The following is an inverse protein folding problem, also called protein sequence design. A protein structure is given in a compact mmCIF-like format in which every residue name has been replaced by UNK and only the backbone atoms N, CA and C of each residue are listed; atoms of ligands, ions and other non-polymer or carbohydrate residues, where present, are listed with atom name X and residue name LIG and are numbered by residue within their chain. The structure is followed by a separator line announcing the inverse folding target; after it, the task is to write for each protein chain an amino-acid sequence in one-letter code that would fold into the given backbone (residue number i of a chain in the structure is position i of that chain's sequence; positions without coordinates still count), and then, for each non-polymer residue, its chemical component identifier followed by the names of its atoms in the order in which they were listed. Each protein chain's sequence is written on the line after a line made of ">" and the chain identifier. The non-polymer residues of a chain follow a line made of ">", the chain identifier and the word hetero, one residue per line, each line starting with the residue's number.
data_IF_209923141012
#
_entry.id   IF_209923141012
#
_cell.length_a   1.000
_cell.length_b   1.000
_cell.length_c   1.000
_cell.angle_alpha   90.00
_cell.angle_beta   90.00
_cell.angle_gamma   90.00
#
_symmetry.space_group_name_H-M   'P 1'
#
loop_
_entity.id
_entity.type
_entity.pdbx_description
1 polymer ?
#
# COMPACT_ATOMS: atom_id res chain seq x y z
N UNK A 1 -9.88 -31.06 -3.64
CA UNK A 1 -9.58 -29.79 -4.05
C UNK A 1 -8.45 -29.13 -4.48
N UNK A 2 -9.21 -28.63 -5.60
CA UNK A 2 -7.67 -28.35 -6.46
C UNK A 2 -7.34 -27.05 -5.62
N UNK A 3 -5.80 -27.25 -5.43
CA UNK A 3 -4.54 -26.33 -4.93
C UNK A 3 -4.65 -25.17 -6.01
N UNK A 4 -4.58 -24.06 -5.27
CA UNK A 4 -4.68 -22.83 -5.66
C UNK A 4 -2.77 -22.78 -5.94
N UNK A 5 -2.53 -22.33 -7.29
CA UNK A 5 -1.21 -22.67 -8.24
C UNK A 5 -0.76 -21.05 -7.96
N UNK A 6 0.28 -20.95 -7.01
CA UNK A 6 1.18 -19.88 -7.12
C UNK A 6 1.24 -19.04 -8.06
N UNK A 7 1.39 -17.22 -8.47
CA UNK A 7 1.69 -16.53 -9.70
C UNK A 7 2.93 -17.30 -9.84
N UNK A 8 4.22 -17.67 -9.21
CA UNK A 8 5.22 -18.11 -9.36
C UNK A 8 5.75 -19.56 -9.83
N UNK A 9 4.37 -20.24 -10.11
CA UNK A 9 4.58 -21.40 -10.91
C UNK A 9 3.65 -20.98 -12.01
N UNK A 10 3.04 -20.07 -12.72
CA UNK A 10 2.91 -19.78 -13.73
C UNK A 10 3.84 -19.47 -15.18
N UNK A 11 3.63 -19.52 -15.88
CA UNK A 11 4.26 -19.84 -17.24
C UNK A 11 4.02 -18.05 -17.09
N UNK A 12 5.69 -17.34 -17.38
CA UNK A 12 5.84 -16.02 -18.02
C UNK A 12 6.08 -15.67 -18.87
N UNK A 13 5.19 -14.79 -18.98
CA UNK A 13 5.50 -13.61 -21.12
C UNK A 13 6.95 -13.39 -20.92
N UNK A 14 8.01 -13.44 -22.21
CA UNK A 14 9.04 -13.07 -22.35
C UNK A 14 9.00 -12.02 -22.96
N UNK A 15 10.26 -11.40 -23.21
CA UNK A 15 10.71 -10.14 -24.24
C UNK A 15 10.16 -10.05 -25.14
N UNK A 16 9.54 -9.30 -25.98
CA UNK A 16 8.83 -8.99 -26.92
C UNK A 16 7.39 -9.88 -27.56
N UNK A 17 6.74 -10.72 -26.05
CA UNK A 17 5.75 -10.89 -27.06
C UNK A 17 4.75 -9.74 -26.45
N UNK A 18 3.36 -10.13 -27.12
CA UNK A 18 2.42 -9.34 -26.29
C UNK A 18 1.57 -9.80 -25.70
N UNK A 19 1.34 -8.72 -24.34
CA UNK A 19 0.28 -9.04 -23.07
C UNK A 19 -0.73 -7.86 -23.05
N UNK A 20 -2.23 -8.22 -23.97
CA UNK A 20 -3.27 -7.01 -23.32
C UNK A 20 -2.82 -6.10 -24.15
N UNK A 21 -2.22 -6.25 -25.63
CA UNK A 21 -1.86 -5.38 -26.27
C UNK A 21 -0.34 -4.34 -26.51
N UNK A 22 -0.23 -4.52 -25.15
CA UNK A 22 1.28 -3.84 -24.98
C UNK A 22 2.19 -4.98 -25.32
N UNK A 23 3.64 -4.80 -25.41
CA UNK A 23 4.53 -5.40 -25.78
C UNK A 23 5.36 -5.37 -24.55
N UNK A 24 5.99 -7.05 -24.12
CA UNK A 24 6.67 -7.09 -22.77
C UNK A 24 7.96 -7.00 -23.14
N UNK A 25 8.58 -5.79 -22.07
CA UNK A 25 10.00 -5.34 -22.17
C UNK A 25 10.58 -5.94 -21.05
N UNK A 26 10.54 -6.74 -20.27
CA UNK A 26 10.69 -6.86 -18.88
C UNK A 26 9.83 -8.25 -17.89
N UNK A 27 10.49 -8.76 -17.03
CA UNK A 27 9.60 -9.48 -16.01
C UNK A 27 10.00 -8.58 -14.90
N UNK A 28 9.16 -7.88 -13.87
CA UNK A 28 9.48 -7.12 -12.76
C UNK A 28 9.61 -7.94 -11.24
N UNK A 29 8.48 -8.66 -11.23
CA UNK A 29 8.36 -9.52 -10.08
C UNK A 29 6.80 -9.78 -9.74
N UNK A 30 6.91 -10.95 -8.90
CA UNK A 30 5.60 -11.89 -8.46
C UNK A 30 4.66 -11.12 -7.39
N UNK A 31 4.00 -10.71 -7.47
CA UNK A 31 2.50 -10.91 -6.20
C UNK A 31 2.15 -12.10 -6.16
N UNK A 32 1.28 -12.57 -4.88
CA UNK A 32 1.00 -13.68 -4.49
C UNK A 32 0.31 -14.66 -5.52
N UNK A 33 -0.76 -13.28 -6.38
CA UNK A 33 -1.45 -14.26 -7.44
C UNK A 33 -1.09 -13.27 -8.86
N UNK A 34 -0.28 -12.51 -8.42
CA UNK A 34 -0.21 -11.78 -10.13
C UNK A 34 1.38 -11.75 -10.29
N UNK A 35 1.98 -11.76 -11.66
CA UNK A 35 2.77 -11.14 -12.21
C UNK A 35 2.87 -9.70 -12.90
N UNK A 36 3.95 -8.96 -12.43
CA UNK A 36 4.24 -7.21 -12.83
C UNK A 36 5.19 -7.41 -14.18
N UNK A 37 4.63 -6.60 -14.99
CA UNK A 37 5.94 -6.70 -16.36
C UNK A 37 5.91 -5.36 -16.84
N UNK A 38 7.34 -5.07 -17.13
CA UNK A 38 7.47 -3.37 -18.02
C UNK A 38 6.93 -3.87 -19.28
N UNK A 39 5.92 -2.92 -19.05
CA UNK A 39 5.86 -3.22 -20.53
C UNK A 39 5.53 -1.78 -21.84
N UNK A 40 5.79 -1.83 -22.94
CA UNK A 40 5.75 -0.43 -23.95
C UNK A 40 4.25 -0.92 -24.45
N UNK A 41 3.77 0.19 -24.98
CA UNK A 41 2.57 0.67 -25.90
C UNK A 41 3.54 0.72 -27.26
N UNK A 42 2.88 -0.25 -28.70
CA UNK A 42 3.41 -0.47 -29.23
C UNK A 42 3.14 0.97 -30.14
N UNK A 43 2.23 2.04 -29.99
CA UNK A 43 2.60 2.99 -30.49
C UNK A 43 2.73 4.22 -30.10
N UNK A 44 3.16 4.44 -29.20
CA UNK A 44 3.63 6.33 -28.32
C UNK A 44 4.90 5.57 -27.61
N UNK A 45 5.42 4.31 -27.72
CA UNK A 45 6.36 3.57 -27.45
C UNK A 45 6.82 4.04 -25.50
N UNK A 46 5.68 4.49 -25.05
CA UNK A 46 5.37 4.84 -23.43
C UNK A 46 5.61 3.83 -22.77
N UNK A 47 6.27 3.72 -22.02
CA UNK A 47 6.69 2.30 -20.98
C UNK A 47 6.03 2.64 -19.75
N UNK A 48 5.47 1.46 -19.57
CA UNK A 48 4.02 1.15 -18.22
C UNK A 48 4.76 -0.03 -17.65
N UNK A 49 3.78 -0.28 -16.17
CA UNK A 49 3.85 -1.11 -15.30
C UNK A 49 2.27 -2.37 -15.57
N UNK A 50 2.67 -3.40 -15.97
CA UNK A 50 1.18 -3.98 -16.38
C UNK A 50 1.46 -5.15 -15.40
N UNK A 51 0.04 -5.52 -14.02
CA UNK A 51 -0.20 -6.73 -12.87
C UNK A 51 -1.01 -7.00 -13.72
N UNK A 52 -0.49 -8.12 -14.01
CA UNK A 52 -1.13 -9.66 -14.80
C UNK A 52 -1.59 -10.17 -13.65
N UNK A 53 -3.03 -10.75 -13.92
CA UNK A 53 -3.89 -11.92 -13.10
C UNK A 53 -4.84 -12.27 -14.23
N UNK A 54 -4.43 -14.10 -13.80
CA UNK A 54 -5.14 -14.76 -14.31
C UNK A 54 -6.12 -16.11 -13.44
N UNK A 55 -7.52 -16.03 -13.94
CA UNK A 55 -7.55 -17.16 -13.40
C UNK A 55 -8.34 -18.79 -13.49
N UNK A 56 -7.66 -19.59 -13.08
CA UNK A 56 -8.18 -20.81 -13.82
C UNK A 56 -9.45 -21.49 -13.13
N UNK A 57 -10.24 -20.73 -12.14
CA UNK A 57 -10.93 -21.63 -11.35
C UNK A 57 -11.31 -20.29 -10.23
N UNK A 58 -12.45 -20.76 -10.08
CA UNK A 58 -13.96 -20.11 -9.04
C UNK A 58 -12.86 -19.22 -7.94
N UNK A 59 -12.37 -20.40 -7.26
CA UNK A 59 -11.58 -19.76 -5.86
C UNK A 59 -10.48 -18.80 -6.27
N UNK A 60 -9.67 -18.19 -7.56
CA UNK A 60 -9.01 -17.30 -7.74
C UNK A 60 -9.56 -16.33 -8.33
N UNK A 61 -11.04 -16.11 -8.88
CA UNK A 61 -11.94 -15.08 -9.16
C UNK A 61 -11.90 -14.32 -8.33
N UNK A 62 -11.69 -14.10 -6.95
CA UNK A 62 -11.37 -13.20 -5.87
C UNK A 62 -9.95 -12.07 -6.06
N UNK A 63 -9.12 -12.77 -7.24
CA UNK A 63 -7.75 -11.76 -7.38
C UNK A 63 -8.27 -10.88 -8.68
N UNK A 64 -9.10 -11.02 -9.37
CA UNK A 64 -9.43 -10.81 -10.50
C UNK A 64 -10.51 -9.60 -9.74
N UNK A 65 -11.40 -9.62 -9.00
CA UNK A 65 -11.91 -9.08 -8.34
C UNK A 65 -11.54 -7.59 -7.34
N UNK A 66 -10.14 -8.55 -6.73
CA UNK A 66 -9.62 -7.25 -6.28
C UNK A 66 -8.62 -6.36 -7.46
N UNK A 67 -8.12 -7.09 -8.22
CA UNK A 67 -7.66 -6.24 -9.31
C UNK A 67 -8.89 -4.76 -9.88
N UNK A 68 -10.29 -5.68 -10.09
CA UNK A 68 -11.01 -4.56 -10.69
C UNK A 68 -10.81 -3.55 -9.34
N UNK A 69 -11.23 -3.50 -8.12
CA UNK A 69 -11.30 -2.66 -6.98
C UNK A 69 -10.25 -2.19 -7.29
N UNK A 70 -9.00 -2.40 -7.19
CA UNK A 70 -7.75 -1.44 -7.23
C UNK A 70 -7.75 -0.34 -8.92
N UNK A 71 -8.40 -1.07 -9.87
CA UNK A 71 -8.55 -0.34 -10.52
C UNK A 71 -9.43 1.10 -10.34
N UNK A 72 -10.83 0.75 -9.65
CA UNK A 72 -12.14 1.20 -9.13
C UNK A 72 -11.30 2.91 -8.19
N UNK A 73 -10.36 2.39 -7.27
CA UNK A 73 -10.18 3.30 -6.55
C UNK A 73 -9.00 4.25 -7.30
N UNK A 74 -7.98 3.21 -8.03
CA UNK A 74 -6.37 4.16 -8.27
C UNK A 74 -7.11 4.83 -9.22
N UNK A 75 -8.04 5.04 -10.26
CA UNK A 75 -8.67 5.38 -11.75
C UNK A 75 -9.15 7.08 -10.69
N UNK A 76 -9.48 6.97 -9.68
CA UNK A 76 -9.98 8.42 -9.11
C UNK A 76 -9.09 9.05 -8.52
N UNK A 77 -7.51 8.58 -8.21
CA UNK A 77 -6.68 8.78 -6.87
C UNK A 77 -5.16 9.62 -7.89
N UNK A 78 -5.88 10.70 -8.41
CA UNK A 78 -4.88 11.46 -9.36
C UNK A 78 -4.11 12.66 -8.02
N UNK A 79 -2.81 12.62 -7.50
CA UNK A 79 -1.77 12.94 -6.75
C UNK A 79 -0.32 12.78 -6.87
N UNK A 80 0.54 13.47 -7.01
CA UNK A 80 1.95 13.61 -7.24
C UNK A 80 2.34 12.42 -6.10
N UNK A 81 2.15 12.35 -5.35
CA UNK A 81 2.38 11.22 -4.54
C UNK A 81 1.70 9.71 -4.32
N UNK A 82 1.25 9.73 -5.30
CA UNK A 82 0.58 8.50 -5.79
C UNK A 82 0.51 7.57 -7.35
N UNK A 83 0.93 6.55 -7.26
CA UNK A 83 0.99 6.20 -8.65
C UNK A 83 -0.01 5.99 -9.62
N UNK A 84 0.37 6.54 -10.67
CA UNK A 84 -1.08 6.81 -11.58
C UNK A 84 -2.09 5.57 -12.14
N UNK A 85 -3.05 4.94 -11.52
CA UNK A 85 -3.73 3.77 -12.50
C UNK A 85 -4.22 4.52 -14.00
N UNK A 86 -3.47 3.90 -15.48
CA UNK A 86 -3.94 4.24 -16.33
C UNK A 86 -5.00 3.44 -17.15
N UNK A 87 -5.19 2.00 -16.92
CA UNK A 87 -6.03 1.53 -17.71
C UNK A 87 -6.57 0.05 -16.93
N UNK A 88 -7.53 -0.56 -17.38
CA UNK A 88 -7.84 -1.94 -16.97
C UNK A 88 -8.21 -2.74 -18.26
N UNK A 89 -7.38 -4.01 -18.51
CA UNK A 89 -7.59 -4.57 -19.78
C UNK A 89 -8.36 -6.10 -19.48
N UNK A 90 -8.67 -6.42 -20.79
CA UNK A 90 -9.74 -7.85 -20.50
C UNK A 90 -10.72 -8.00 -19.98
N UNK A 91 -11.35 -7.30 -19.38
CA UNK A 91 -12.60 -7.07 -18.96
C UNK A 91 -13.36 -6.82 -20.66
N UNK A 92 -14.40 -7.64 -20.96
CA UNK A 92 -15.04 -7.66 -22.17
C UNK A 92 -16.68 -6.76 -22.09
N UNK A 93 -16.78 -5.61 -23.23
CA UNK A 93 -18.17 -5.13 -22.58
C UNK A 93 -18.59 -5.22 -24.51
N UNK A 94 -19.84 -6.29 -24.28
CA UNK A 94 -20.71 -6.09 -25.64
C UNK A 94 -21.84 -5.26 -25.25
N UNK A 95 -22.57 -3.98 -26.35
CA UNK A 95 -23.28 -3.40 -26.02
C UNK A 95 -23.21 -2.69 -23.97
N UNK A 96 -24.81 -3.10 -23.54
CA UNK A 96 -24.97 -2.97 -22.40
C UNK A 96 -24.41 -3.85 -21.58
N UNK A 97 -23.43 -5.29 -22.44
CA UNK A 97 -23.27 -6.35 -21.11
C UNK A 97 -21.85 -6.64 -20.84
N UNK A 98 -21.79 -6.31 -19.65
CA UNK A 98 -20.23 -6.49 -19.19
C UNK A 98 -19.76 -7.93 -18.97
N UNK A 99 -18.68 -8.19 -19.54
CA UNK A 99 -18.71 -10.02 -19.47
C UNK A 99 -17.31 -10.25 -18.82
N UNK A 100 -17.22 -10.26 -17.14
CA UNK A 100 -16.08 -10.58 -16.63
C UNK A 100 -15.06 -11.20 -17.45
N UNK A 101 -13.90 -10.56 -17.56
CA UNK A 101 -12.47 -11.51 -18.06
C UNK A 101 -11.97 -12.58 -17.03
N UNK A 102 -11.62 -13.32 -17.51
CA UNK A 102 -10.38 -14.10 -16.64
C UNK A 102 -8.95 -14.10 -16.49
N UNK A 103 -8.81 -13.01 -17.40
CA UNK A 103 -7.32 -12.67 -17.77
C UNK A 103 -7.18 -11.79 -17.80
N UNK A 104 -6.54 -10.44 -16.45
CA UNK A 104 -7.12 -8.96 -16.42
C UNK A 104 -5.49 -8.29 -16.90
N UNK A 105 -5.19 -7.46 -16.97
CA UNK A 105 -3.91 -6.68 -17.05
C UNK A 105 -4.64 -4.73 -16.75
N UNK A 106 -4.31 -4.93 -15.06
CA UNK A 106 -3.89 -3.49 -14.92
C UNK A 106 -3.02 -2.48 -15.34
N UNK A 107 -3.20 -2.00 -15.80
CA UNK A 107 -2.03 -0.81 -16.54
C UNK A 107 -1.48 0.78 -15.46
N UNK A 108 -0.56 0.56 -15.31
CA UNK A 108 0.33 1.67 -14.34
C UNK A 108 1.50 2.13 -14.84
N UNK A 109 1.61 3.45 -14.44
CA UNK A 109 2.53 4.56 -14.47
C UNK A 109 3.91 3.80 -14.28
N UNK A 110 4.76 3.50 -15.14
CA UNK A 110 6.35 2.96 -14.43
C UNK A 110 7.12 3.92 -13.53
N UNK A 111 7.28 3.58 -12.47
CA UNK A 111 8.28 4.12 -11.48
C UNK A 111 9.86 3.64 -11.43
N UNK A 112 10.76 3.69 -12.01
CA UNK A 112 11.99 3.12 -11.71
C UNK A 112 12.76 3.51 -9.97
N UNK A 113 11.80 3.25 -9.16
CA UNK A 113 11.80 3.05 -8.00
C UNK A 113 12.48 2.09 -6.97
N UNK A 114 13.22 1.77 -5.82
CA UNK A 114 12.70 0.97 -4.34
C UNK A 114 11.79 1.31 -4.02
N UNK A 115 11.55 0.38 -2.91
CA UNK A 115 10.52 0.75 -2.60
C UNK A 115 11.28 0.94 -1.22
N UNK A 116 10.62 1.77 -0.04
CA UNK A 116 11.59 2.15 1.71
C UNK A 116 11.64 0.59 2.03
N UNK A 117 11.11 -0.74 1.96
CA UNK A 117 11.39 -1.82 2.54
C UNK A 117 12.89 -2.45 1.83
N UNK A 118 13.07 -2.13 0.58
CA UNK A 118 14.10 -2.84 -0.33
C UNK A 118 15.40 -1.62 -0.20
N UNK A 119 15.17 -0.28 0.68
CA UNK A 119 16.07 0.52 1.27
C UNK A 119 16.49 0.35 2.55
N UNK A 120 15.44 -0.20 3.43
CA UNK A 120 15.73 -0.53 4.88
C UNK A 120 16.27 -2.09 4.91
N UNK A 121 16.10 -2.76 3.58
CA UNK A 121 16.76 -4.02 3.68
C UNK A 121 18.24 -3.94 3.52
N UNK A 122 19.10 -3.18 2.65
CA UNK A 122 19.95 -2.90 2.29
C UNK A 122 20.97 -1.84 3.36
N UNK A 123 20.04 -1.44 4.24
CA UNK A 123 20.50 -0.29 5.19
C UNK A 123 21.36 1.14 4.34
N UNK A 124 20.78 1.38 3.07
CA UNK A 124 21.18 2.16 2.10
C UNK A 124 20.00 3.08 1.40
N UNK A 125 19.88 4.53 1.52
CA UNK A 125 21.24 5.29 2.12
C UNK A 125 20.58 5.39 3.39
N UNK A 126 21.23 5.59 4.55
CA UNK A 126 21.11 6.23 5.79
C UNK A 126 20.28 7.50 5.39
N UNK A 127 18.80 7.76 5.87
CA UNK A 127 18.40 8.42 5.97
C UNK A 127 18.17 9.60 7.19
N UNK A 128 18.69 10.61 6.56
CA UNK A 128 18.25 11.73 7.66
C UNK A 128 16.77 12.04 8.45
N UNK A 129 16.58 12.89 9.76
CA UNK A 129 15.54 12.44 10.16
C UNK A 129 14.54 13.64 9.40
N UNK A 130 15.12 14.80 9.15
CA UNK A 130 14.70 15.23 8.01
C UNK A 130 13.57 14.93 6.82
N UNK A 131 15.06 13.82 5.46
CA UNK A 131 14.24 13.21 4.92
C UNK A 131 13.18 12.15 5.22
N UNK A 132 13.22 11.27 6.56
CA UNK A 132 12.03 10.94 6.70
C UNK A 132 10.66 11.96 7.12
N UNK A 133 10.98 12.86 8.00
CA UNK A 133 9.80 13.87 7.99
C UNK A 133 9.38 14.54 6.50
N UNK A 134 10.18 14.43 5.57
CA UNK A 134 9.77 14.87 3.95
C UNK A 134 9.19 13.19 3.55
N UNK A 135 9.19 12.47 3.28
CA UNK A 135 8.66 11.04 3.24
C UNK A 135 7.33 10.94 3.50
N UNK A 136 7.54 10.95 4.93
CA UNK A 136 6.18 11.12 5.67
C UNK A 136 5.22 12.01 5.76
N UNK A 137 5.52 13.30 5.28
CA UNK A 137 3.98 14.22 5.08
C UNK A 137 3.92 14.23 3.31
N UNK A 138 4.83 13.60 2.30
CA UNK A 138 4.19 13.19 1.07
C UNK A 138 3.50 11.97 1.12
N UNK A 139 3.63 10.64 1.81
CA UNK A 139 2.57 10.10 1.80
C UNK A 139 1.16 10.29 2.77
N UNK A 140 1.24 11.12 3.92
CA UNK A 140 0.09 11.81 4.26
C UNK A 140 -0.50 12.24 4.06
N UNK A 141 -0.02 13.40 2.78
CA UNK A 141 -1.03 13.84 1.90
C UNK A 141 -1.44 13.59 0.90
N UNK A 142 -1.11 12.01 0.16
CA UNK A 142 -1.79 10.87 -0.09
C UNK A 142 -2.65 10.45 -0.10
N UNK A 143 -2.59 10.21 1.42
CA UNK A 143 -3.52 9.64 2.10
C UNK A 143 -4.71 10.44 2.51
N UNK A 144 -4.22 11.71 3.01
CA UNK A 144 -5.72 13.17 2.47
C UNK A 144 -6.25 12.91 1.57
N UNK A 145 -5.62 12.74 0.42
CA UNK A 145 -6.26 12.44 -0.74
C UNK A 145 -7.22 11.43 -0.86
N UNK A 146 -6.49 10.24 -0.84
CA UNK A 146 -7.48 8.93 -0.62
C UNK A 146 -8.51 9.13 0.15
N UNK A 147 -8.49 9.29 1.29
CA UNK A 147 -9.47 9.48 2.27
C UNK A 147 -10.54 10.26 1.95
N UNK A 148 -10.24 11.62 0.71
CA UNK A 148 -11.20 12.83 0.55
C UNK A 148 -12.13 12.21 -0.60
N UNK A 149 -11.32 11.17 -1.29
CA UNK A 149 -12.28 10.17 -2.46
C UNK A 149 -13.18 9.16 -2.06
N UNK A 150 -12.94 8.87 -0.33
CA UNK A 150 -14.05 7.49 0.10
C UNK A 150 -13.37 6.47 0.23
N UNK A 151 -12.12 6.68 -0.25
CA UNK A 151 -11.27 5.25 0.19
C UNK A 151 -9.95 5.06 1.06
N UNK A 152 -10.06 4.44 1.85
CA UNK A 152 -8.60 3.53 2.56
C UNK A 152 -7.98 2.25 1.87
N UNK A 153 -6.72 3.03 2.23
CA UNK A 153 -5.78 1.91 1.68
C UNK A 153 -5.59 0.36 1.62
N UNK A 154 -5.49 0.63 3.42
CA UNK A 154 -5.95 -0.94 4.03
C UNK A 154 -4.98 -1.77 4.04
N UNK A 155 -3.72 -1.51 3.71
CA UNK A 155 -2.10 -1.90 3.96
C UNK A 155 -0.84 -1.26 3.81
N UNK A 156 -0.69 -0.07 4.16
CA UNK A 156 0.21 0.40 4.17
C UNK A 156 1.60 -0.27 4.35
N UNK A 157 2.14 -0.42 3.94
CA UNK A 157 3.99 -0.65 4.64
C UNK A 157 5.21 -0.37 3.57
N UNK A 158 6.30 -0.01 4.33
CA UNK A 158 7.38 0.30 3.78
C UNK A 158 7.24 -0.02 1.77
N UNK A 159 6.65 -1.36 1.70
CA UNK A 159 6.47 -2.15 0.13
C UNK A 159 6.24 -1.35 -0.42
N UNK A 160 4.84 -0.67 0.17
CA UNK A 160 3.97 0.04 -1.10
C UNK A 160 4.57 1.40 -1.01
N UNK A 161 5.78 1.94 -0.40
CA UNK A 161 6.07 3.32 -0.85
C UNK A 161 7.76 3.37 -1.60
N UNK A 162 7.71 3.77 -2.65
CA UNK A 162 8.69 4.13 -3.70
C UNK A 162 9.12 5.31 -3.65
N UNK A 163 10.34 5.20 -3.38
CA UNK A 163 11.50 6.32 -3.40
C UNK A 163 12.86 6.50 -4.14
N UNK A 164 12.90 7.77 -4.83
CA UNK A 164 13.95 7.98 -6.03
C UNK A 164 14.99 8.70 -5.34
N UNK A 165 14.33 9.51 -4.03
CA UNK A 165 15.65 10.65 -3.76
C UNK A 165 14.39 12.10 -3.96
N UNK A 166 13.83 12.36 -4.90
CA UNK A 166 13.36 13.26 -5.00
C UNK A 166 11.68 13.57 -4.99
N UNK A 167 11.22 12.14 -5.13
CA UNK A 167 9.65 11.77 -5.35
C UNK A 167 9.45 10.91 -4.25
N UNK A 168 8.59 10.72 -3.85
CA UNK A 168 7.86 9.59 -2.73
C UNK A 168 6.46 8.95 -3.52
N UNK A 169 6.66 8.05 -3.67
CA UNK A 169 4.56 7.70 -4.44
C UNK A 169 4.54 6.46 -3.59
N UNK A 170 3.21 6.60 -3.04
CA UNK A 170 2.40 5.38 -2.56
C UNK A 170 2.10 4.66 -3.63
N UNK A 171 2.06 2.85 -3.67
CA UNK A 171 1.39 2.06 -4.63
C UNK A 171 0.61 1.14 -4.11
N UNK A 172 -0.23 0.22 -4.91
CA UNK A 172 -0.74 -0.72 -4.93
C UNK A 172 -2.07 -0.97 -4.16
N UNK A 173 -3.58 -0.16 -4.80
CA UNK A 173 -3.99 -0.24 -3.94
C UNK A 173 -4.99 -1.74 -4.13
N UNK A 174 -4.27 -2.65 -4.07
CA UNK A 174 -5.59 -3.82 -4.37
C UNK A 174 -5.88 -4.87 -2.66
N UNK A 175 -5.57 -4.12 -1.92
CA UNK A 175 -6.53 -4.04 -0.82
C UNK A 175 -7.36 -2.47 -0.12
N UNK A 176 -7.40 -1.77 -1.23
CA UNK A 176 -8.36 -0.48 -1.08
C UNK A 176 -9.73 -0.64 -0.87
N UNK A 177 -9.98 0.01 -0.20
CA UNK A 177 -11.82 -0.60 0.46
C UNK A 177 -12.16 1.22 1.09
N UNK A 178 -13.56 0.69 0.36
CA UNK A 178 -14.71 2.05 0.42
C UNK A 178 -14.91 2.44 2.33
N UNK A 179 -14.60 3.75 2.48
CA UNK A 179 -14.71 4.18 3.83
C UNK A 179 -16.39 4.05 4.23
N UNK A 180 -16.36 3.04 5.37
CA UNK A 180 -17.69 2.90 6.20
C UNK A 180 -18.22 2.02 5.87
N UNK A 181 -17.70 0.62 4.84
CA UNK A 181 -18.03 -0.23 4.44
C UNK A 181 -17.35 -1.39 5.10
N UNK A 182 -18.16 -2.57 5.77
CA UNK A 182 -17.41 -3.49 5.73
C UNK A 182 -16.62 -4.58 4.61
N UNK A 183 -15.90 -4.73 5.27
CA UNK A 183 -14.76 -6.00 4.34
C UNK A 183 -15.20 -7.29 4.45
N UNK A 184 -15.20 -7.91 3.46
CA UNK A 184 -15.70 -9.69 3.45
C UNK A 184 -14.66 -10.19 3.54
N UNK A 185 -13.06 -9.51 4.35
CA UNK A 185 -12.00 -10.51 4.41
C UNK A 185 -11.25 -9.90 5.42
N UNK A 186 -10.43 -10.22 6.13
CA UNK A 186 -9.48 -9.72 6.42
C UNK A 186 -8.02 -9.45 5.78
N UNK A 187 -7.94 -8.12 5.63
CA UNK A 187 -6.73 -7.92 5.10
C UNK A 187 -5.29 -6.76 5.61
N UNK A 188 -4.67 -6.89 4.64
CA UNK A 188 -3.49 -6.01 5.57
C UNK A 188 -2.05 -7.18 5.39
N UNK A 189 -0.80 -6.60 5.70
CA UNK A 189 0.05 -7.04 6.60
C UNK A 189 0.43 -7.43 7.90
N UNK A 190 0.69 -8.39 8.19
CA UNK A 190 1.00 -8.67 9.63
C UNK A 190 2.38 -7.60 9.93
N UNK A 191 1.98 -7.18 10.96
CA UNK A 191 3.53 -6.18 11.89
C UNK A 191 3.26 -4.87 11.20
N UNK A 192 1.55 -4.72 10.25
CA UNK A 192 1.29 -3.28 10.04
C UNK A 192 0.09 -2.97 10.39
N UNK A 193 -0.96 -4.48 10.41
CA UNK A 193 -2.47 -4.32 10.57
C UNK A 193 -3.19 -4.15 11.73
N UNK A 194 -4.06 -2.90 11.92
CA UNK A 194 -4.47 -2.37 13.03
C UNK A 194 -5.21 -3.04 13.45
N UNK A 195 -5.65 -3.03 15.03
CA UNK A 195 -6.20 -3.72 16.05
C UNK A 195 -7.83 -4.30 15.66
N UNK A 196 -8.21 -3.37 14.72
CA UNK A 196 -9.62 -3.44 14.41
C UNK A 196 -9.87 -4.60 13.04
N UNK A 197 -9.06 -4.80 11.79
CA UNK A 197 -8.95 -5.28 10.87
C UNK A 197 -9.08 -6.78 11.05
N UNK A 198 -8.95 -7.17 11.86
CA UNK A 198 -8.97 -8.75 12.24
C UNK A 198 -10.25 -8.93 12.47
N UNK A 199 -11.19 -7.95 12.83
CA UNK A 199 -12.45 -8.05 13.62
C UNK A 199 -13.54 -8.07 12.29
N UNK A 200 -12.98 -7.97 10.97
CA UNK A 200 -13.95 -8.09 10.22
C UNK A 200 -14.81 -6.70 9.98
N UNK A 201 -14.22 -5.40 10.60
CA UNK A 201 -15.43 -4.24 10.70
C UNK A 201 -14.99 -3.49 10.14
N UNK A 202 -15.95 -2.37 9.81
CA UNK A 202 -15.65 -1.28 9.28
C UNK A 202 -14.27 -0.89 9.16
N UNK A 203 -14.35 -0.83 7.72
CA UNK A 203 -13.02 0.36 7.41
C UNK A 203 -12.80 1.48 7.47
N UNK A 204 -11.75 2.04 8.54
CA UNK A 204 -12.57 3.60 8.24
C UNK A 204 -10.84 4.48 8.11
N UNK A 205 -11.15 5.92 7.84
CA UNK A 205 -9.54 6.56 7.65
C UNK A 205 -8.71 5.86 8.86
N UNK A 206 -9.16 5.97 10.14
CA UNK A 206 -8.34 5.58 11.15
C UNK A 206 -7.57 4.19 10.83
N UNK A 207 -7.69 3.32 10.40
CA UNK A 207 -7.12 2.30 10.20
C UNK A 207 -6.02 2.63 9.10
N UNK A 208 -5.56 3.50 8.29
CA UNK A 208 -4.61 3.91 7.63
C UNK A 208 -3.67 4.50 8.52
N UNK A 209 -4.78 5.14 9.52
CA UNK A 209 -3.63 6.40 10.39
C UNK A 209 -3.09 5.07 11.28
N UNK A 210 -3.23 4.21 11.88
CA UNK A 210 -2.50 3.23 12.30
C UNK A 210 -1.62 2.18 11.42
N UNK A 211 -1.92 2.49 10.07
CA UNK A 211 -1.14 1.14 9.35
C UNK A 211 -0.04 2.35 9.02
N UNK A 212 -0.15 3.43 8.68
CA UNK A 212 1.08 4.59 8.52
C UNK A 212 1.84 4.60 10.13
N UNK A 213 1.06 4.71 11.16
CA UNK A 213 2.45 5.13 12.44
C UNK A 213 3.08 3.44 12.62
N UNK A 214 2.32 2.60 12.36
CA UNK A 214 3.09 1.04 11.71
C UNK A 214 4.25 0.91 11.61
N UNK A 215 4.31 1.77 10.09
CA UNK A 215 4.93 1.89 9.07
C UNK A 215 6.35 2.88 9.42
N UNK A 216 5.82 4.33 10.08
CA UNK A 216 6.44 5.11 10.33
C UNK A 216 7.27 4.51 11.48
N UNK A 217 7.13 3.95 12.45
CA UNK A 217 7.61 3.10 13.86
C UNK A 217 8.49 2.12 12.68
N UNK A 218 8.07 1.26 12.07
CA UNK A 218 9.26 0.09 11.58
C UNK A 218 10.28 1.20 10.73
N UNK A 219 9.99 1.96 10.33
CA UNK A 219 11.18 2.76 9.34
C UNK A 219 12.36 3.79 10.35
N UNK A 220 11.94 3.92 11.55
CA UNK A 220 12.39 4.78 12.62
C UNK A 220 12.89 3.84 13.44
N UNK A 221 12.45 2.93 13.74
CA UNK A 221 13.15 2.10 14.77
C UNK A 221 13.61 1.19 14.52
N UNK A 222 13.67 0.19 12.88
CA UNK A 222 14.13 -0.88 12.20
C UNK A 222 13.36 -2.09 12.79
N UNK A 223 12.06 -1.94 13.76
CA UNK A 223 11.59 -2.96 14.46
C UNK A 223 9.76 -2.97 14.03
N UNK A 224 9.03 -3.82 14.46
CA UNK A 224 7.39 -3.33 14.50
C UNK A 224 6.94 -2.95 15.36
N UNK A 225 5.70 -2.36 15.19
CA UNK A 225 5.44 -1.75 16.39
C UNK A 225 4.77 -2.86 16.99
N UNK A 226 4.56 -2.88 18.28
CA UNK A 226 4.24 -4.30 19.51
C UNK A 226 2.79 -4.22 19.35
N UNK A 227 1.81 -3.06 18.89
CA UNK A 227 0.52 -2.78 18.74
C UNK A 227 0.40 -3.42 17.44
N UNK A 228 0.64 -3.47 16.44
CA UNK A 228 0.34 -4.18 15.50
C UNK A 228 0.09 -5.64 15.25
N UNK A 229 -0.62 -5.94 14.47
CA UNK A 229 -1.04 -7.48 14.62
C UNK A 229 -0.56 -8.00 13.92
N UNK A 230 0.40 -9.19 14.40
CA UNK A 230 1.60 -10.13 14.26
C UNK A 230 1.37 -11.54 13.48
N UNK A 231 1.53 -12.02 13.01
CA UNK A 231 1.25 -13.12 12.27
C UNK A 231 1.15 -14.49 13.18
N UNK A 232 0.49 -15.53 13.51
CA UNK A 232 -0.27 -16.24 13.72
C UNK A 232 -1.35 -15.86 15.32
N UNK A 233 -1.94 -14.39 15.11
CA UNK A 233 -2.84 -13.77 16.05
C UNK A 233 -3.86 -14.84 16.13
N UNK A 234 -4.71 -15.20 16.80
CA UNK A 234 -5.94 -16.27 16.70
C UNK A 234 -7.18 -15.43 16.33
N UNK A 235 -7.87 -15.91 15.30
CA UNK A 235 -9.05 -15.19 14.74
C UNK A 235 -10.11 -14.61 15.40
N UNK A 236 -10.14 -14.95 16.85
CA UNK A 236 -10.92 -14.60 18.31
C UNK A 236 -10.08 -13.98 19.19
N UNK A 237 -9.74 -13.09 18.33
CA UNK A 237 -8.67 -12.17 19.09
C UNK A 237 -9.90 -10.90 19.67
N UNK A 238 -9.85 -10.91 21.08
CA UNK A 238 -10.69 -10.23 22.17
C UNK A 238 -9.39 -9.56 22.62
N UNK A 239 -9.30 -8.60 22.18
CA UNK A 239 -8.01 -7.32 22.58
C UNK A 239 -7.73 -7.29 24.26
N UNK A 240 -7.03 -8.70 24.42
CA UNK A 240 -6.29 -9.15 25.80
C UNK A 240 -5.08 -7.55 26.15
N UNK A 241 -5.65 -6.85 26.67
CA UNK A 241 -4.60 -5.46 26.38
C UNK A 241 -2.89 -5.85 27.13
N UNK A 242 -3.10 -7.33 27.70
CA UNK A 242 -2.19 -7.96 28.05
C UNK A 242 -1.32 -8.55 27.32
N UNK A 243 -1.82 -8.84 25.81
CA UNK A 243 -1.05 -9.45 24.86
C UNK A 243 -0.74 -8.11 23.82
N UNK A 244 -1.12 -7.08 24.05
CA UNK A 244 -0.28 -5.66 23.52
C UNK A 244 0.69 -5.08 23.96
N UNK A 245 1.84 -5.34 23.67
CA UNK A 245 2.69 -4.72 24.27
C UNK A 245 2.71 -3.05 23.55
N UNK A 246 3.25 -1.95 25.12
CA UNK A 246 3.07 -0.60 24.82
C UNK A 246 4.00 -0.32 23.47
N UNK A 247 4.14 0.75 22.87
CA UNK A 247 5.47 1.36 22.25
C UNK A 247 6.59 2.58 23.28
N UNK A 248 7.45 1.98 23.40
CA UNK A 248 7.82 3.19 24.13
C UNK A 248 8.52 3.98 23.15
N UNK A 249 8.27 5.41 23.56
CA UNK A 249 8.91 6.84 22.87
C UNK A 249 10.24 6.32 21.80
N UNK A 250 10.27 6.67 20.59
CA UNK A 250 11.17 6.90 19.82
C UNK A 250 12.22 7.33 19.85
N UNK A 251 12.29 8.45 20.86
CA UNK A 251 13.55 9.12 21.74
C UNK A 251 14.51 8.25 22.39
N UNK A 252 13.76 7.48 23.04
CA UNK A 252 14.42 6.43 23.74
C UNK A 252 15.15 5.28 22.88
N UNK A 253 15.32 5.59 21.84
CA UNK A 253 16.17 4.41 21.19
C UNK A 253 17.08 5.18 20.10
N UNK A 254 16.90 6.59 19.76
CA UNK A 254 17.46 7.85 18.72
C UNK A 254 17.37 9.12 19.57
N UNK A 255 17.61 9.40 20.41
CA UNK A 255 17.76 11.00 20.81
C UNK A 255 17.66 12.45 19.82
N UNK A 256 18.11 11.56 18.23
CA UNK A 256 17.65 12.85 17.41
C UNK A 256 16.71 12.56 17.03
N UNK A 257 15.42 12.00 17.21
CA UNK A 257 14.27 11.88 16.43
C UNK A 257 13.43 12.93 17.46
N UNK A 258 12.99 13.78 17.09
CA UNK A 258 12.10 14.85 17.65
C UNK A 258 11.02 14.72 18.52
N UNK A 259 10.66 14.73 19.55
CA UNK A 259 9.66 14.36 20.34
C UNK A 259 8.45 14.36 19.78
N UNK A 260 8.08 15.52 19.58
CA UNK A 260 6.92 16.59 18.72
C UNK A 260 6.86 14.61 17.63
N UNK A 261 7.90 13.93 16.72
CA UNK A 261 7.45 13.29 15.76
C UNK A 261 7.37 11.79 16.41
N UNK A 262 8.07 11.45 17.52
CA UNK A 262 7.75 10.49 18.39
C UNK A 262 6.48 10.41 18.80
N UNK A 263 6.05 11.23 20.15
CA UNK A 263 4.65 11.54 20.05
C UNK A 263 3.11 11.10 18.94
N UNK A 264 3.66 11.58 17.74
CA UNK A 264 2.74 11.68 16.59
C UNK A 264 2.92 10.43 16.05
N UNK A 265 3.79 9.42 16.41
CA UNK A 265 3.74 8.08 15.47
C UNK A 265 3.19 7.28 16.73
N UNK A 266 3.83 7.73 18.25
CA UNK A 266 2.80 6.99 19.16
C UNK A 266 1.29 7.04 19.35
N UNK A 267 0.58 8.29 18.70
CA UNK A 267 -0.99 8.59 18.77
C UNK A 267 -1.77 8.22 17.67
N UNK A 268 -0.60 7.85 16.54
CA UNK A 268 -1.07 7.17 15.12
C UNK A 268 -1.12 5.59 15.67
N UNK A 269 -0.52 4.98 16.46
CA UNK A 269 -0.96 3.47 17.39
C UNK A 269 -1.81 3.46 18.36
N UNK A 270 -2.65 4.64 18.54
CA UNK A 270 -3.76 4.24 19.79
C UNK A 270 -4.45 3.16 19.03
N UNK A 271 -4.89 2.41 20.30
CA UNK A 271 -5.49 0.70 20.06
C UNK A 271 -7.39 1.24 19.65
N UNK A 272 -7.48 2.21 20.21
CA UNK A 272 -9.36 2.64 19.72
C UNK A 272 -8.55 3.70 19.06
N UNK A 273 -9.43 3.47 17.53
CA UNK A 273 -9.46 4.48 16.46
C UNK A 273 -9.94 5.64 16.58
N UNK A 274 -10.62 5.53 17.49
CA UNK A 274 -11.45 6.61 18.07
C UNK A 274 -10.55 8.07 18.76
N UNK A 275 -9.26 7.54 19.40
CA UNK A 275 -8.05 8.11 19.78
C UNK A 275 -7.12 8.53 18.96
N UNK A 276 -6.82 8.29 17.75
CA UNK A 276 -6.29 8.56 16.71
C UNK A 276 -6.92 9.71 15.69
N UNK A 277 -5.55 10.30 15.62
CA UNK A 277 -6.14 11.62 14.64
C UNK A 277 -6.34 11.74 13.56
N UNK A 278 -7.16 12.36 13.04
CA UNK A 278 -7.13 12.54 11.32
C UNK A 278 -6.10 12.47 10.68
N UNK A 279 -5.98 11.69 9.32
CA UNK A 279 -4.67 12.17 8.62
C UNK A 279 -4.09 13.08 8.21
N UNK A 280 -5.44 14.39 7.94
CA UNK A 280 -5.42 15.78 8.24
C UNK A 280 -4.42 16.48 8.97
N UNK A 281 -4.72 16.29 10.20
CA UNK A 281 -3.71 16.63 11.49
C UNK A 281 -2.38 15.99 11.41
N UNK A 282 -2.41 14.65 11.28
CA UNK A 282 -1.01 13.91 10.64
C UNK A 282 -0.04 14.98 9.56
N UNK A 283 -0.62 15.00 8.41
CA UNK A 283 0.12 15.81 7.49
C UNK A 283 -0.05 17.51 7.83
N UNK A 284 -0.58 17.79 9.01
CA UNK A 284 0.01 19.31 9.33
C UNK A 284 0.82 19.36 10.59
N UNK A 285 0.92 18.14 11.29
CA UNK A 285 2.06 18.34 11.93
C UNK A 285 3.73 17.89 11.41
N UNK A 286 3.63 16.70 10.51
CA UNK A 286 4.20 17.12 9.76
C UNK A 286 5.10 17.76 8.96
N UNK A 287 4.06 18.98 8.47
CA UNK A 287 4.14 19.95 8.07
C UNK A 287 5.10 21.08 8.35
N UNK A 288 4.79 20.56 9.77
CA UNK A 288 5.18 22.13 11.23
C UNK A 288 6.71 21.61 11.48
N UNK A 289 7.08 20.13 11.04
CA UNK A 289 8.42 19.72 11.21
C UNK A 289 9.32 20.28 10.56
N UNK A 290 8.78 20.46 9.21
CA UNK A 290 9.93 20.85 8.01
C UNK A 290 10.81 22.33 8.53
N UNK A 291 12.16 22.40 7.78
CA UNK A 291 12.76 23.35 8.62
C UNK A 291 12.10 24.28 7.39
N UNK A 292 12.07 25.31 7.71
CA UNK A 292 11.65 26.28 6.92
C UNK A 292 12.83 27.03 5.64
N UNK A 293 12.38 26.12 4.41
CA UNK A 293 12.87 26.90 3.23
C UNK A 293 13.23 28.22 3.49
N UNK A 294 14.18 29.03 3.81
CA UNK A 294 14.76 30.29 3.57
C UNK A 294 14.89 30.22 1.94
N UNK A 295 13.84 31.15 1.24
CA UNK A 295 14.03 31.45 0.00
C UNK A 295 14.65 32.55 -0.44
#
# INVERSE_FOLDING_TARGET
>A
MAEVVPAAKRERHHAGEFLHGYRVRKWLGDGAFSVVYLVEDPKTHVQYALKHVISEGEKEDRYLDQLRMEWEAGRKLKHPNIRDIVDLRGDQTFGFIKKPGKDLGLVMEMIDAPSLEDLLLKNEPRFSIAQWISIFRDVASAFVHIHEKGFAHADMKPNNILWDRDHTKVIDFGQAWKIGTKKPRMSGTAGYVAPEQPLIDVITAQTDVFNFGATMYRLLRGKFAPQAVQKGYPRDFQLAEDVIGESTPLTQWNPEIPERLSDLVLNCLELEPSRRKYMTFVLKQLESMQPVSVK
#
